data_IF_270890801060
#
_entry.id   IF_270890801060
#
_cell.length_a   1.000
_cell.length_b   1.000
_cell.length_c   1.000
_cell.angle_alpha   90.00
_cell.angle_beta   90.00
_cell.angle_gamma   90.00
#
_symmetry.space_group_name_H-M   'P 1'
#
loop_
_entity.id
_entity.type
_entity.pdbx_description
1 polymer ?
#
# COMPACT_ATOMS: atom_id res chain seq x y z
N UNK A 1 -54.30 6.19 27.91
CA UNK A 1 -53.87 4.90 27.46
C UNK A 1 -52.27 4.97 26.96
N UNK A 2 -51.38 4.82 27.45
CA UNK A 2 -50.20 5.13 27.46
C UNK A 2 -48.92 3.74 27.12
N UNK A 3 -48.36 3.94 25.76
CA UNK A 3 -47.90 2.57 25.16
C UNK A 3 -46.17 2.62 25.83
N UNK A 4 -45.89 2.06 27.27
CA UNK A 4 -44.47 1.82 27.33
C UNK A 4 -43.10 1.90 26.53
N UNK A 5 -42.47 2.53 26.32
CA UNK A 5 -40.80 2.45 25.32
C UNK A 5 -40.13 1.74 26.22
N UNK A 6 -39.76 0.41 25.89
CA UNK A 6 -38.85 -0.16 26.38
C UNK A 6 -37.44 0.36 25.51
N UNK A 7 -36.57 1.16 26.28
CA UNK A 7 -34.77 1.48 26.21
C UNK A 7 -34.11 0.01 25.76
N UNK A 8 -34.04 -0.42 24.76
CA UNK A 8 -32.99 -1.62 24.71
C UNK A 8 -31.58 -1.04 24.61
N UNK A 9 -31.06 -0.96 26.46
CA UNK A 9 -29.66 -0.87 26.10
C UNK A 9 -28.85 -2.00 25.35
N UNK A 10 -28.11 -1.91 24.41
CA UNK A 10 -27.44 -2.10 23.75
C UNK A 10 -25.75 -2.13 24.25
N UNK A 11 -25.66 -3.17 25.34
CA UNK A 11 -24.03 -3.67 25.84
C UNK A 11 -23.21 -3.90 24.74
N UNK A 12 -22.40 -2.80 24.36
CA UNK A 12 -21.49 -2.87 23.63
C UNK A 12 -20.09 -3.62 24.42
N UNK A 13 -20.22 -4.87 23.89
CA UNK A 13 -18.96 -5.53 24.58
C UNK A 13 -17.60 -4.95 24.12
N UNK A 14 -16.75 -3.97 24.89
CA UNK A 14 -15.70 -4.08 24.43
C UNK A 14 -14.45 -4.87 24.52
N UNK A 15 -14.69 -5.85 23.66
CA UNK A 15 -13.46 -6.82 23.48
C UNK A 15 -12.38 -6.10 23.22
N UNK A 16 -11.74 -6.39 23.89
CA UNK A 16 -10.20 -5.83 24.14
C UNK A 16 -8.93 -6.38 23.02
N UNK A 17 -8.88 -6.04 21.97
CA UNK A 17 -7.90 -6.64 20.87
C UNK A 17 -6.69 -6.93 22.31
N UNK A 18 -6.63 -8.43 22.39
CA UNK A 18 -5.40 -8.94 23.35
C UNK A 18 -4.03 -8.90 22.16
N UNK A 19 -3.71 -7.38 22.59
CA UNK A 19 -1.93 -7.55 21.64
C UNK A 19 -1.23 -9.08 22.35
N UNK A 20 -1.12 -9.83 21.14
CA UNK A 20 -0.58 -11.02 21.18
C UNK A 20 0.86 -10.27 20.69
N UNK A 21 2.04 -10.31 21.74
CA UNK A 21 3.08 -10.25 21.71
C UNK A 21 3.63 -11.58 21.24
N UNK A 22 3.37 -11.79 19.90
CA UNK A 22 4.12 -12.79 19.05
C UNK A 22 5.08 -12.34 18.78
N UNK A 23 6.52 -12.45 19.64
CA UNK A 23 7.89 -13.13 19.39
C UNK A 23 7.88 -13.64 18.55
N UNK A 24 7.74 -13.47 17.27
CA UNK A 24 8.59 -14.14 16.18
C UNK A 24 10.03 -14.27 16.82
N UNK A 25 9.90 -15.50 17.67
CA UNK A 25 11.16 -16.37 17.37
C UNK A 25 11.76 -16.84 16.27
N UNK A 26 11.82 -15.69 15.23
CA UNK A 26 13.12 -16.04 14.41
C UNK A 26 14.19 -17.06 15.06
N UNK A 27 14.11 -18.20 14.32
CA UNK A 27 14.99 -19.49 15.02
C UNK A 27 16.43 -18.89 15.23
N UNK A 28 16.78 -18.43 16.05
CA UNK A 28 17.87 -17.98 16.76
C UNK A 28 19.17 -19.19 16.27
N UNK A 29 19.55 -19.00 15.36
CA UNK A 29 20.60 -20.26 14.45
C UNK A 29 20.59 -21.64 15.43
N UNK A 30 19.58 -22.11 14.73
CA UNK A 30 19.51 -24.03 15.09
C UNK A 30 20.92 -24.45 15.00
N UNK A 31 21.88 -24.31 16.34
CA UNK A 31 22.67 -24.68 16.51
C UNK A 31 23.19 -26.22 16.16
N UNK A 32 23.39 -26.54 14.79
CA UNK A 32 23.97 -27.73 14.31
C UNK A 32 24.45 -28.36 15.25
N UNK A 33 25.10 -28.39 16.43
CA UNK A 33 25.91 -29.21 17.57
C UNK A 33 25.45 -30.38 17.14
N UNK A 34 24.13 -30.88 17.52
CA UNK A 34 23.58 -32.18 17.61
C UNK A 34 23.49 -33.07 16.29
N UNK A 35 23.86 -32.36 14.84
CA UNK A 35 24.07 -33.29 13.59
C UNK A 35 25.63 -33.21 13.10
N UNK A 36 26.40 -32.71 13.79
CA UNK A 36 27.81 -32.38 13.79
C UNK A 36 28.47 -33.02 14.76
N UNK A 37 28.16 -33.74 15.76
CA UNK A 37 28.40 -34.60 17.24
C UNK A 37 28.87 -35.99 17.44
N UNK A 38 29.78 -36.38 16.53
CA UNK A 38 30.46 -37.78 16.44
C UNK A 38 30.52 -37.65 18.37
N UNK A 39 29.99 -39.01 18.56
CA UNK A 39 29.88 -39.16 20.27
C UNK A 39 31.61 -39.96 19.56
N UNK A 40 32.49 -39.82 20.89
CA UNK A 40 33.78 -40.44 21.07
C UNK A 40 33.56 -41.77 21.40
N UNK A 41 34.23 -42.94 21.10
CA UNK A 41 33.86 -43.90 21.99
C UNK A 41 34.28 -44.08 23.16
N UNK A 42 34.10 -45.09 23.80
CA UNK A 42 34.19 -45.19 25.11
C UNK A 42 35.97 -45.02 25.32
N UNK A 43 36.08 -44.32 26.25
CA UNK A 43 37.67 -44.12 26.50
C UNK A 43 38.52 -45.53 27.50
N UNK A 44 39.19 -46.27 27.11
CA UNK A 44 39.53 -47.29 27.97
C UNK A 44 40.57 -47.02 29.10
N UNK A 45 40.61 -45.41 29.09
CA UNK A 45 41.54 -45.16 29.88
C UNK A 45 40.93 -44.91 31.12
N UNK A 46 40.10 -44.97 31.71
CA UNK A 46 38.97 -44.84 32.94
C UNK A 46 38.94 -45.98 33.42
N UNK A 47 39.92 -45.86 34.39
CA UNK A 47 40.05 -47.39 35.68
C UNK A 47 41.09 -48.25 35.37
N UNK A 48 42.00 -47.73 34.02
CA UNK A 48 43.73 -48.34 33.53
C UNK A 48 44.60 -48.12 34.78
N UNK A 49 44.10 -47.39 35.57
CA UNK A 49 45.25 -46.94 36.23
C UNK A 49 45.96 -47.90 37.84
N UNK A 50 47.07 -48.43 37.01
CA UNK A 50 47.60 -49.26 38.50
C UNK A 50 48.56 -48.50 39.20
N UNK A 51 48.42 -48.66 40.74
CA UNK A 51 48.84 -48.11 41.27
C UNK A 51 50.41 -48.63 41.89
N UNK A 52 51.29 -47.99 41.58
CA UNK A 52 52.95 -48.08 41.84
C UNK A 52 53.36 -48.56 43.36
N UNK A 53 53.86 -49.18 43.52
CA UNK A 53 54.58 -49.67 44.55
C UNK A 53 55.36 -48.92 45.72
N UNK A 54 56.34 -48.38 44.50
CA UNK A 54 57.06 -47.48 45.26
C UNK A 54 56.80 -45.89 44.67
N UNK A 55 56.98 -44.84 45.99
CA UNK A 55 56.20 -44.13 46.17
C UNK A 55 57.13 -42.69 45.16
N UNK A 56 58.76 -43.16 44.86
CA UNK A 56 59.39 -42.30 43.71
C UNK A 56 58.66 -42.65 42.06
N UNK A 57 57.92 -44.13 41.86
CA UNK A 57 57.90 -44.15 40.46
C UNK A 57 56.27 -43.56 40.60
N UNK A 58 55.44 -43.46 41.43
CA UNK A 58 54.22 -43.23 41.33
C UNK A 58 54.35 -41.91 40.92
N UNK A 59 55.29 -40.73 41.96
CA UNK A 59 55.39 -39.56 41.08
C UNK A 59 55.93 -39.22 39.76
N UNK A 60 57.11 -40.01 39.75
CA UNK A 60 57.49 -39.89 38.29
C UNK A 60 56.40 -40.04 37.32
N UNK A 61 55.52 -41.48 37.18
CA UNK A 61 54.48 -41.24 36.35
C UNK A 61 53.19 -40.39 36.29
N UNK A 62 52.97 -39.78 37.31
CA UNK A 62 52.08 -38.70 37.31
C UNK A 62 52.60 -37.24 36.79
N UNK A 63 54.16 -37.19 37.01
CA UNK A 63 54.64 -35.92 36.27
C UNK A 63 54.62 -36.10 34.89
N UNK A 64 55.00 -37.80 34.50
CA UNK A 64 54.70 -37.67 32.67
C UNK A 64 53.47 -37.22 32.70
N UNK A 65 52.40 -38.09 33.23
CA UNK A 65 50.95 -37.97 32.80
C UNK A 65 50.59 -36.75 32.69
N UNK A 66 50.50 -35.71 33.81
CA UNK A 66 50.56 -34.50 33.67
C UNK A 66 51.27 -33.68 32.65
N UNK A 67 52.43 -33.73 32.16
CA UNK A 67 53.04 -33.15 31.21
C UNK A 67 52.46 -33.36 29.62
N UNK A 68 52.35 -34.60 29.32
CA UNK A 68 51.46 -35.20 28.29
C UNK A 68 50.37 -35.28 27.91
N UNK A 69 49.12 -34.68 29.09
CA UNK A 69 48.53 -34.55 28.78
C UNK A 69 47.75 -33.15 29.07
N UNK A 70 48.87 -32.18 29.47
CA UNK A 70 49.19 -30.82 29.46
C UNK A 70 49.15 -30.50 27.57
N UNK A 71 49.98 -31.14 26.75
CA UNK A 71 50.36 -30.88 25.16
C UNK A 71 49.18 -31.64 24.86
N UNK A 72 48.49 -32.79 24.99
CA UNK A 72 47.66 -33.03 24.20
C UNK A 72 46.67 -32.03 24.23
N UNK A 73 45.93 -31.69 25.46
CA UNK A 73 45.18 -30.40 25.48
C UNK A 73 45.25 -29.23 24.94
N UNK A 74 46.65 -28.88 24.83
CA UNK A 74 47.14 -27.45 24.28
C UNK A 74 47.04 -27.53 23.01
N UNK A 75 47.58 -28.89 22.02
CA UNK A 75 47.00 -29.39 20.69
C UNK A 75 45.60 -29.17 20.33
N UNK A 76 44.49 -29.88 21.09
CA UNK A 76 42.92 -30.43 20.91
C UNK A 76 42.57 -28.67 21.25
N UNK A 77 43.07 -27.77 21.88
CA UNK A 77 42.80 -26.57 21.80
C UNK A 77 43.22 -25.42 20.44
N UNK A 78 44.02 -25.94 19.96
CA UNK A 78 45.09 -25.50 18.76
C UNK A 78 44.00 -26.09 17.63
N UNK A 79 43.64 -26.97 17.43
CA UNK A 79 42.81 -27.42 16.60
C UNK A 79 41.14 -26.96 16.44
N UNK A 80 40.13 -26.51 17.65
CA UNK A 80 39.69 -25.90 18.36
C UNK A 80 39.36 -24.57 17.81
N UNK A 81 40.46 -23.90 17.58
CA UNK A 81 40.88 -22.24 17.45
C UNK A 81 40.66 -22.15 16.18
N UNK A 82 41.39 -23.40 15.39
CA UNK A 82 41.52 -23.18 13.74
C UNK A 82 39.99 -23.59 13.34
N UNK A 83 39.70 -24.81 14.10
CA UNK A 83 38.19 -25.00 13.21
C UNK A 83 37.26 -24.02 13.75
N UNK A 84 37.00 -23.45 14.64
CA UNK A 84 36.28 -22.02 15.01
C UNK A 84 36.14 -20.95 14.37
N UNK A 85 37.47 -20.55 13.67
CA UNK A 85 37.88 -19.35 12.88
C UNK A 85 37.60 -19.79 11.08
N UNK A 86 37.97 -20.79 10.98
CA UNK A 86 37.50 -21.65 9.88
C UNK A 86 35.99 -21.39 9.40
N UNK A 87 35.14 -21.64 10.96
CA UNK A 87 33.54 -21.76 10.34
C UNK A 87 33.34 -20.17 10.38
N UNK A 88 33.62 -18.97 11.17
CA UNK A 88 33.63 -18.09 10.88
C UNK A 88 34.01 -16.98 9.71
N UNK A 89 35.14 -17.82 9.30
CA UNK A 89 35.59 -17.11 7.75
C UNK A 89 34.36 -17.87 6.44
N UNK A 90 33.97 -18.76 6.85
CA UNK A 90 32.94 -19.47 6.13
C UNK A 90 31.53 -18.70 5.80
N UNK A 91 31.33 -18.49 7.67
CA UNK A 91 30.05 -17.55 7.45
C UNK A 91 30.60 -16.50 7.05
N UNK A 92 31.22 -15.67 7.19
CA UNK A 92 31.69 -14.05 6.62
C UNK A 92 31.47 -14.40 4.64
N UNK A 93 31.81 -15.53 4.40
CA UNK A 93 32.12 -15.43 3.06
C UNK A 93 30.62 -15.36 2.66
N UNK A 94 29.45 -16.24 3.15
CA UNK A 94 28.18 -16.45 2.84
C UNK A 94 27.60 -15.39 2.98
N UNK A 95 27.80 -14.84 4.24
CA UNK A 95 26.74 -13.01 4.40
C UNK A 95 27.47 -12.49 3.54
N UNK A 96 28.63 -12.55 2.92
CA UNK A 96 29.16 -11.05 1.97
C UNK A 96 28.54 -11.55 0.32
N UNK A 97 28.32 -12.71 0.11
CA UNK A 97 27.71 -13.29 -1.21
C UNK A 97 26.13 -13.00 -0.94
N UNK A 98 25.35 -12.99 0.40
CA UNK A 98 23.92 -12.53 0.46
C UNK A 98 23.77 -11.24 0.25
N UNK A 99 25.01 -10.26 1.05
CA UNK A 99 24.70 -9.04 1.01
C UNK A 99 24.73 -8.25 -0.66
N UNK A 100 26.05 -8.98 -1.70
CA UNK A 100 25.70 -8.67 -2.57
C UNK A 100 24.74 -9.20 -3.99
N UNK A 101 23.80 -10.38 -4.08
CA UNK A 101 22.99 -10.64 -4.15
C UNK A 101 21.80 -10.04 -3.91
N UNK A 102 21.69 -9.55 -2.80
CA UNK A 102 20.84 -8.62 -2.19
C UNK A 102 20.68 -6.96 -3.00
N UNK A 103 21.59 -6.62 -3.11
CA UNK A 103 22.40 -5.50 -3.54
C UNK A 103 22.03 -5.39 -5.28
N UNK A 104 22.48 -6.23 -6.07
CA UNK A 104 21.70 -6.39 -7.00
C UNK A 104 20.77 -6.66 -7.36
N UNK A 105 19.62 -7.54 -6.87
CA UNK A 105 18.23 -7.28 -6.91
C UNK A 105 17.49 -6.36 -6.35
N UNK A 106 17.75 -5.56 -5.59
CA UNK A 106 17.47 -4.20 -4.72
C UNK A 106 17.52 -2.92 -6.53
N UNK A 107 18.96 -3.12 -7.01
CA UNK A 107 19.05 -2.21 -8.23
C UNK A 107 18.13 -2.42 -9.31
N UNK A 108 17.99 -4.29 -9.35
CA UNK A 108 16.76 -4.37 -10.77
C UNK A 108 15.83 -3.73 -10.20
N UNK A 109 15.22 -4.28 -9.03
CA UNK A 109 13.67 -3.68 -8.53
C UNK A 109 13.67 -1.96 -8.61
N UNK A 110 15.17 -1.67 -8.61
CA UNK A 110 14.72 -0.12 -8.56
C UNK A 110 14.96 0.92 -9.88
N UNK A 111 15.75 -0.12 -11.12
CA UNK A 111 15.51 0.03 -12.30
C UNK A 111 13.98 -0.09 -12.87
N UNK A 112 12.94 -1.61 -12.78
CA UNK A 112 12.23 -1.72 -13.00
C UNK A 112 10.96 -0.51 -12.15
N UNK A 113 11.39 -0.10 -11.25
CA UNK A 113 10.86 0.54 -10.72
C UNK A 113 10.62 2.57 -10.91
N UNK A 114 11.51 2.70 -11.97
CA UNK A 114 12.03 3.71 -12.22
C UNK A 114 11.56 4.15 -13.60
N UNK A 115 11.48 3.06 -14.16
CA UNK A 115 10.71 2.59 -15.60
C UNK A 115 9.59 2.83 -15.53
N UNK A 116 8.84 2.31 -14.46
CA UNK A 116 7.74 1.96 -14.36
C UNK A 116 7.47 3.48 -13.77
N UNK A 117 7.54 3.97 -12.97
CA UNK A 117 7.43 5.44 -12.96
C UNK A 117 7.73 6.52 -14.23
N UNK A 118 8.23 6.14 -15.16
CA UNK A 118 8.36 7.13 -16.42
C UNK A 118 7.16 7.10 -17.43
N UNK A 119 6.42 5.84 -16.97
CA UNK A 119 5.25 5.11 -17.68
C UNK A 119 4.75 6.16 -17.51
N UNK A 120 3.88 6.14 -15.62
CA UNK A 120 2.54 6.90 -15.27
C UNK A 120 3.10 8.49 -15.46
N UNK A 121 4.21 8.68 -15.35
CA UNK A 121 4.40 10.03 -15.81
C UNK A 121 4.01 10.63 -17.07
N UNK A 122 4.25 9.75 -18.04
CA UNK A 122 3.65 10.12 -19.39
C UNK A 122 2.06 10.11 -19.45
N UNK A 123 1.51 8.77 -18.95
CA UNK A 123 0.49 8.30 -18.41
C UNK A 123 -0.92 10.00 -18.18
N UNK A 124 0.17 10.43 -16.69
CA UNK A 124 -0.56 11.54 -16.04
C UNK A 124 -0.47 12.62 -17.13
N UNK A 125 0.30 12.85 -18.03
CA UNK A 125 0.51 14.36 -19.28
C UNK A 125 -0.42 13.93 -20.35
N UNK A 126 -0.89 12.83 -20.39
CA UNK A 126 -2.22 12.22 -21.46
C UNK A 126 -2.98 12.72 -20.28
N UNK A 127 -3.63 12.04 -19.38
CA UNK A 127 -4.65 12.58 -18.87
C UNK A 127 -4.93 13.90 -18.90
N UNK A 128 -3.98 15.25 -18.84
CA UNK A 128 -3.98 16.41 -18.24
C UNK A 128 -4.69 16.89 -19.66
N UNK A 129 -3.79 16.59 -20.95
CA UNK A 129 -3.93 17.03 -21.97
C UNK A 129 -5.69 16.74 -22.59
N UNK A 130 -5.71 15.57 -22.22
CA UNK A 130 -7.52 15.17 -22.29
C UNK A 130 -8.33 15.98 -21.65
N UNK A 131 -7.86 16.11 -20.09
CA UNK A 131 -9.12 17.07 -19.54
C UNK A 131 -8.88 18.71 -20.34
N UNK A 132 -7.86 19.21 -20.62
CA UNK A 132 -8.02 20.33 -21.23
C UNK A 132 -8.72 20.51 -22.40
N UNK A 133 -8.90 19.19 -23.37
CA UNK A 133 -9.49 19.30 -24.29
C UNK A 133 -11.20 19.04 -24.03
N UNK A 134 -11.51 18.17 -23.03
CA UNK A 134 -12.76 18.14 -22.60
C UNK A 134 -13.14 19.07 -22.27
N UNK A 135 -12.18 20.02 -21.41
CA UNK A 135 -12.85 21.33 -20.94
C UNK A 135 -12.99 22.22 -22.15
N UNK A 136 -12.45 22.35 -23.39
CA UNK A 136 -12.48 23.20 -24.49
C UNK A 136 -13.80 22.55 -25.19
N UNK A 137 -14.23 21.47 -25.32
CA UNK A 137 -15.28 20.62 -25.58
C UNK A 137 -16.58 21.55 -24.81
N UNK A 138 -16.84 21.35 -23.42
CA UNK A 138 -17.39 21.97 -22.88
C UNK A 138 -17.68 23.32 -22.68
N UNK A 139 -16.66 23.97 -22.92
CA UNK A 139 -16.98 25.40 -23.14
C UNK A 139 -17.29 26.02 -24.62
N UNK A 140 -17.36 25.26 -25.60
CA UNK A 140 -17.32 25.52 -26.72
C UNK A 140 -19.31 25.30 -26.63
N UNK A 141 -19.67 23.80 -26.07
CA UNK A 141 -21.33 23.90 -26.13
C UNK A 141 -22.20 24.36 -25.44
N UNK A 142 -21.49 25.00 -24.19
CA UNK A 142 -22.26 25.95 -23.72
C UNK A 142 -21.94 27.38 -24.06
N UNK A 143 -21.22 27.61 -25.02
CA UNK A 143 -21.60 28.98 -25.79
C UNK A 143 -22.75 28.67 -27.23
N UNK A 144 -22.51 27.61 -27.63
CA UNK A 144 -23.23 27.07 -28.60
C UNK A 144 -24.89 27.50 -28.05
N UNK A 145 -25.32 26.43 -26.91
CA UNK A 145 -25.81 27.10 -26.81
C UNK A 145 -26.87 28.12 -25.55
N UNK A 146 -25.81 29.36 -25.34
CA UNK A 146 -26.07 30.31 -25.62
C UNK A 146 -26.59 31.03 -26.54
N UNK A 147 -26.03 31.10 -27.54
CA UNK A 147 -26.16 31.34 -28.87
C UNK A 147 -28.03 31.10 -29.72
N UNK A 148 -27.99 29.73 -29.10
CA UNK A 148 -29.27 29.14 -29.54
C UNK A 148 -30.18 29.86 -28.92
N UNK A 149 -30.03 30.06 -27.04
CA UNK A 149 -30.70 31.12 -26.31
C UNK A 149 -31.71 32.36 -26.66
N UNK A 150 -29.87 33.10 -27.29
CA UNK A 150 -30.37 34.10 -27.68
C UNK A 150 -31.23 34.32 -29.01
N UNK A 151 -30.76 33.41 -30.05
CA UNK A 151 -31.78 33.58 -31.01
C UNK A 151 -33.03 33.24 -30.56
N UNK A 152 -33.57 32.58 -29.94
CA UNK A 152 -34.40 31.92 -29.77
C UNK A 152 -35.47 33.11 -29.00
N UNK A 153 -34.90 34.01 -28.38
CA UNK A 153 -35.47 34.95 -27.10
C UNK A 153 -35.37 36.19 -28.48
N UNK A 154 -34.91 36.28 -29.34
CA UNK A 154 -34.74 37.44 -30.44
C UNK A 154 -36.30 37.16 -31.32
N UNK A 155 -36.25 35.52 -31.83
CA UNK A 155 -37.47 35.23 -32.44
C UNK A 155 -38.55 35.39 -31.50
N UNK A 156 -38.27 35.35 -30.60
CA UNK A 156 -40.14 35.26 -29.41
C UNK A 156 -40.34 36.93 -29.27
N UNK A 157 -39.17 37.69 -29.09
CA UNK A 157 -39.24 39.47 -29.73
C UNK A 157 -40.30 39.30 -30.87
N UNK A 158 -39.75 39.06 -31.53
CA UNK A 158 -40.27 39.56 -32.76
C UNK A 158 -41.81 39.09 -33.46
N UNK A 159 -41.56 37.83 -32.43
CA UNK A 159 -43.29 37.21 -32.95
C UNK A 159 -44.25 38.26 -32.33
N UNK A 160 -43.57 38.47 -30.51
CA UNK A 160 -44.93 39.03 -29.90
C UNK A 160 -44.76 40.67 -30.68
N UNK A 161 -43.86 41.18 -31.23
CA UNK A 161 -44.35 42.52 -31.55
C UNK A 161 -44.94 42.47 -33.25
N UNK A 162 -44.83 41.37 -33.98
CA UNK A 162 -45.55 41.11 -34.86
C UNK A 162 -46.95 40.94 -34.77
N UNK A 163 -47.57 40.12 -33.93
CA UNK A 163 -48.56 39.89 -33.14
C UNK A 163 -49.29 40.82 -32.67
N UNK A 164 -48.56 42.05 -32.13
CA UNK A 164 -48.85 43.32 -31.31
C UNK A 164 -49.30 44.50 -32.51
N UNK A 165 -48.24 44.21 -33.61
CA UNK A 165 -48.54 45.05 -34.58
C UNK A 165 -49.78 44.56 -35.63
N UNK A 166 -50.17 43.47 -35.21
CA UNK A 166 -51.37 42.88 -35.94
C UNK A 166 -52.80 42.98 -35.46
N UNK A 167 -52.37 43.12 -33.95
CA UNK A 167 -53.45 43.49 -32.87
C UNK A 167 -54.14 44.91 -32.90
N UNK A 168 -52.76 45.87 -33.25
CA UNK A 168 -52.94 47.35 -33.23
C UNK A 168 -53.30 47.68 -34.60
N UNK A 169 -53.51 47.01 -35.09
CA UNK A 169 -54.11 47.42 -36.65
C UNK A 169 -55.69 47.34 -36.13
N UNK A 170 -56.29 46.50 -35.36
CA UNK A 170 -57.35 45.99 -35.14
C UNK A 170 -58.14 47.31 -34.03
N UNK A 171 -57.44 47.59 -33.36
CA UNK A 171 -57.01 48.93 -32.01
C UNK A 171 -58.18 50.19 -32.88
N UNK A 172 -59.26 50.26 -32.52
CA UNK A 172 -59.93 51.81 -32.49
C UNK A 172 -59.62 53.10 -32.07
N UNK A 173 -59.50 53.80 -32.61
CA UNK A 173 -58.70 55.30 -31.89
C UNK A 173 -60.20 56.05 -31.05
N UNK A 174 -59.54 56.28 -29.91
CA UNK A 174 -60.61 57.21 -29.03
C UNK A 174 -61.69 58.08 -30.22
N UNK A 175 -61.41 58.52 -31.30
CA UNK A 175 -62.61 60.07 -31.62
C UNK A 175 -63.47 59.05 -32.75
N UNK A 176 -62.83 57.60 -33.32
CA UNK A 176 -63.65 56.93 -34.43
C UNK A 176 -64.65 55.50 -33.22
N UNK A 177 -64.00 56.10 -31.90
CA UNK A 177 -64.55 54.41 -30.71
C UNK A 177 -66.38 54.37 -31.23
N UNK A 178 -67.06 55.40 -30.71
CA UNK A 178 -68.21 55.36 -30.74
C UNK A 178 -68.96 55.06 -32.16
N UNK A 179 -68.23 55.52 -33.43
CA UNK A 179 -68.65 54.91 -35.04
C UNK A 179 -69.05 53.53 -34.54
N UNK A 180 -67.64 52.65 -34.13
CA UNK A 180 -67.48 51.31 -33.93
C UNK A 180 -68.64 50.50 -33.54
N UNK A 181 -68.74 50.91 -32.51
CA UNK A 181 -69.96 50.69 -31.44
C UNK A 181 -70.86 50.44 -32.04
N UNK A 182 -71.69 51.60 -32.69
CA UNK A 182 -72.70 51.25 -33.43
C UNK A 182 -72.94 50.81 -34.59
N UNK A 183 -71.85 50.53 -35.11
CA UNK A 183 -71.33 49.47 -36.20
C UNK A 183 -71.59 47.91 -35.82
N UNK A 184 -71.35 47.66 -34.70
CA UNK A 184 -71.16 46.41 -34.34
C UNK A 184 -72.16 46.01 -33.70
N UNK A 185 -73.20 46.92 -33.28
CA UNK A 185 -74.61 46.40 -32.86
C UNK A 185 -75.59 46.17 -33.78
N UNK A 186 -75.36 46.96 -35.09
CA UNK A 186 -75.84 46.38 -36.39
C UNK A 186 -75.74 45.53 -37.15
N UNK A 187 -74.57 45.04 -37.02
CA UNK A 187 -73.80 43.95 -37.99
C UNK A 187 -73.88 42.88 -36.58
N UNK A 188 -74.84 42.07 -36.33
CA UNK A 188 -74.58 40.93 -35.09
C UNK A 188 -74.27 39.78 -36.53
N UNK A 189 -73.58 39.87 -36.05
CA UNK A 189 -72.87 38.26 -37.09
C UNK A 189 -73.13 36.56 -35.63
N UNK A 190 -74.12 36.02 -36.19
CA UNK A 190 -74.47 34.80 -35.11
C UNK A 190 -72.86 33.97 -35.46
N UNK A 191 -73.45 33.65 -33.66
CA UNK A 191 -71.70 32.59 -33.09
C UNK A 191 -71.31 31.29 -34.33
#
# INVERSE_FOLDING_TARGET
MAPSRSLFRSSTQFSKPLRSFATSSESAHHNNHQENHKYLEPSSYVGSWVTPKDPKEAEAKLAQLRRNYAKQVKERRKEYIHEVELMRLDKQRKDEAKREAIRVANEERRKLKAEAAKVRAQERKIADEEFRQTLLKERAEKLEYWKMKLQSHEEKKKEKKELLHRQSSTWVDEPELEKKILESIVDTTPL
#
